data_IF_932460101906
#
_entry.id   IF_932460101906
#
_cell.length_a   1.000
_cell.length_b   1.000
_cell.length_c   1.000
_cell.angle_alpha   90.00
_cell.angle_beta   90.00
_cell.angle_gamma   90.00
#
_symmetry.space_group_name_H-M   'P 1'
#
loop_
_entity.id
_entity.type
_entity.pdbx_description
1 polymer ?
#
# COMPACT_ATOMS: atom_id res chain seq x y z
N UNK A 1 -52.44 -16.97 -53.78
CA UNK A 1 -50.92 -17.19 -55.09
C UNK A 1 -49.48 -16.67 -54.15
N UNK A 2 -48.88 -17.37 -54.74
CA UNK A 2 -47.43 -17.38 -54.29
C UNK A 2 -46.46 -16.36 -52.61
N UNK A 3 -45.71 -16.46 -52.41
CA UNK A 3 -44.28 -17.71 -51.83
C UNK A 3 -43.82 -17.48 -51.24
N UNK A 4 -43.25 -18.80 -50.57
CA UNK A 4 -41.43 -18.65 -49.91
C UNK A 4 -41.78 -18.47 -48.57
N UNK A 5 -40.97 -19.38 -47.57
CA UNK A 5 -40.41 -19.74 -46.86
C UNK A 5 -38.77 -19.97 -47.52
N UNK A 6 -37.50 -19.60 -46.68
CA UNK A 6 -37.09 -19.67 -45.46
C UNK A 6 -36.19 -18.76 -45.00
N UNK A 7 -35.73 -19.14 -44.25
CA UNK A 7 -33.67 -18.89 -43.39
C UNK A 7 -34.24 -17.91 -42.24
N UNK A 8 -33.74 -18.01 -41.56
CA UNK A 8 -32.60 -18.40 -40.72
C UNK A 8 -32.29 -19.10 -39.30
N UNK A 9 -31.52 -20.12 -38.91
CA UNK A 9 -31.55 -21.06 -38.56
C UNK A 9 -30.53 -19.89 -36.84
N UNK A 10 -30.47 -20.58 -35.89
CA UNK A 10 -30.14 -19.41 -34.45
C UNK A 10 -28.83 -19.45 -34.26
N UNK A 11 -28.39 -18.17 -34.16
CA UNK A 11 -27.01 -17.13 -34.35
C UNK A 11 -26.87 -17.11 -32.63
N UNK A 12 -26.31 -18.03 -31.76
CA UNK A 12 -25.37 -17.45 -30.39
C UNK A 12 -24.83 -16.32 -30.60
N UNK A 13 -26.00 -15.69 -29.15
CA UNK A 13 -25.06 -14.70 -28.66
C UNK A 13 -25.47 -14.25 -27.03
N UNK A 14 -25.41 -15.31 -26.17
CA UNK A 14 -25.02 -14.16 -24.98
C UNK A 14 -23.41 -15.43 -24.54
N UNK A 15 -22.03 -14.87 -25.39
CA UNK A 15 -20.97 -14.45 -24.77
C UNK A 15 -21.11 -14.20 -23.47
N UNK A 16 -21.26 -14.98 -22.40
CA UNK A 16 -20.63 -14.88 -21.05
C UNK A 16 -19.66 -13.90 -21.03
N UNK A 17 -19.76 -12.86 -21.51
CA UNK A 17 -17.96 -11.87 -20.86
C UNK A 17 -17.61 -12.26 -19.10
N UNK A 18 -16.88 -12.94 -19.46
CA UNK A 18 -16.58 -12.80 -17.93
C UNK A 18 -15.54 -11.44 -17.97
N UNK A 19 -15.69 -10.77 -16.71
CA UNK A 19 -14.98 -9.27 -16.29
C UNK A 19 -15.51 -8.34 -16.56
N UNK A 20 -15.37 -7.07 -16.11
CA UNK A 20 -14.50 -7.55 -14.64
C UNK A 20 -15.40 -7.60 -13.02
N UNK A 21 -14.54 -8.74 -13.11
CA UNK A 21 -14.52 -8.60 -10.92
C UNK A 21 -13.95 -7.15 -10.81
N UNK A 22 -15.24 -6.69 -10.61
CA UNK A 22 -14.90 -5.19 -9.84
C UNK A 22 -13.90 -5.27 -8.74
N UNK A 23 -12.34 -5.07 -8.89
CA UNK A 23 -11.58 -5.09 -7.92
C UNK A 23 -12.14 -4.41 -6.29
N UNK A 24 -12.13 -5.02 -6.02
CA UNK A 24 -13.08 -4.80 -4.62
C UNK A 24 -12.58 -3.83 -3.94
N UNK A 25 -12.85 -2.58 -3.80
CA UNK A 25 -13.55 -1.12 -3.35
C UNK A 25 -12.76 -1.55 -1.88
N UNK A 26 -11.59 -1.42 -1.73
CA UNK A 26 -10.59 -0.51 -0.31
C UNK A 26 -10.21 0.80 -0.79
N UNK A 27 -10.75 1.77 -0.24
CA UNK A 27 -10.10 3.12 -0.26
C UNK A 27 -8.49 2.68 -0.15
N UNK A 28 -7.80 2.89 -0.64
CA UNK A 28 -6.17 2.72 -0.54
C UNK A 28 -6.26 3.52 1.19
N UNK A 29 -5.65 3.10 2.39
CA UNK A 29 -6.05 3.69 3.32
C UNK A 29 -5.87 5.03 3.30
N UNK A 30 -6.79 5.89 3.31
CA UNK A 30 -6.93 7.72 3.97
C UNK A 30 -6.45 7.67 5.16
N UNK A 31 -5.00 7.20 5.45
CA UNK A 31 -4.19 7.83 6.75
C UNK A 31 -4.01 9.13 6.11
N UNK A 32 -4.93 9.86 6.69
CA UNK A 32 -4.56 11.65 7.49
C UNK A 32 -3.05 11.76 7.26
N UNK A 33 -2.52 12.13 6.03
CA UNK A 33 -0.97 11.43 5.70
C UNK A 33 -0.17 12.69 6.41
N UNK A 34 -0.08 11.65 7.91
CA UNK A 34 0.69 12.78 9.28
C UNK A 34 2.27 12.19 8.49
N UNK A 35 2.97 13.41 7.93
CA UNK A 35 4.47 13.27 7.44
C UNK A 35 4.89 13.79 8.68
N UNK A 36 5.64 13.15 9.27
CA UNK A 36 6.79 12.91 10.54
C UNK A 36 8.59 14.17 9.90
N UNK A 37 8.65 14.71 10.20
CA UNK A 37 10.31 15.01 10.28
C UNK A 37 11.02 13.89 11.01
N UNK A 38 12.35 13.85 10.75
CA UNK A 38 13.43 13.56 11.38
C UNK A 38 12.90 13.72 13.09
N UNK A 39 13.18 14.77 13.15
CA UNK A 39 13.39 14.94 14.50
C UNK A 39 11.88 14.22 15.53
N UNK A 40 10.52 14.02 15.30
CA UNK A 40 9.32 13.85 15.39
C UNK A 40 9.82 12.39 15.33
N UNK A 41 10.46 12.25 14.03
CA UNK A 41 10.25 10.25 14.14
C UNK A 41 11.08 9.61 14.85
N UNK A 42 12.30 10.34 15.29
CA UNK A 42 13.70 10.23 16.10
C UNK A 42 13.32 9.99 17.70
N UNK A 43 12.27 10.95 17.79
CA UNK A 43 11.66 11.13 19.31
C UNK A 43 10.72 9.90 19.35
N UNK A 44 10.10 9.56 18.84
CA UNK A 44 8.78 8.90 18.66
C UNK A 44 9.86 7.26 18.52
N UNK A 45 10.87 6.57 18.26
CA UNK A 45 11.48 5.50 17.98
C UNK A 45 12.23 5.35 19.06
N UNK A 46 12.86 6.49 19.32
CA UNK A 46 13.31 6.62 20.83
C UNK A 46 14.84 6.38 20.39
N UNK A 47 15.06 6.55 18.75
CA UNK A 47 16.87 6.55 18.06
C UNK A 47 17.30 7.38 18.11
N UNK A 48 18.87 7.90 17.99
CA UNK A 48 19.54 9.16 17.47
C UNK A 48 19.56 8.75 15.74
N UNK A 49 19.42 10.36 15.45
CA UNK A 49 19.40 10.26 13.79
C UNK A 49 20.39 9.79 13.18
N UNK A 50 21.44 9.54 14.09
CA UNK A 50 22.56 8.83 13.19
C UNK A 50 22.03 7.57 12.82
N UNK A 51 21.90 7.26 13.92
CA UNK A 51 20.96 5.50 13.94
C UNK A 51 20.18 5.32 12.93
N UNK A 52 19.05 6.17 12.80
CA UNK A 52 18.25 6.20 11.53
C UNK A 52 18.83 6.16 9.92
N UNK A 53 19.68 7.40 9.76
CA UNK A 53 20.52 7.30 8.59
C UNK A 53 21.30 5.93 8.41
N UNK A 54 21.84 5.40 9.38
CA UNK A 54 22.35 4.26 9.43
C UNK A 54 21.19 3.34 8.91
N UNK A 55 20.92 2.64 9.77
CA UNK A 55 18.94 1.64 9.19
C UNK A 55 18.49 2.06 8.07
N UNK A 56 18.66 3.14 7.65
CA UNK A 56 18.25 3.25 6.41
C UNK A 56 19.50 2.99 5.35
N UNK A 57 20.29 3.87 5.36
CA UNK A 57 21.70 2.91 4.27
C UNK A 57 21.87 1.30 4.42
N UNK A 58 21.52 0.87 5.45
CA UNK A 58 21.32 -0.54 5.34
C UNK A 58 19.78 -1.29 4.86
N UNK A 59 18.89 -0.03 4.87
CA UNK A 59 17.41 -0.72 3.86
C UNK A 59 16.77 -1.14 5.21
N UNK A 60 16.87 -1.23 6.17
CA UNK A 60 16.06 -2.11 7.78
C UNK A 60 15.22 -0.70 7.83
N UNK A 61 15.14 0.63 7.73
CA UNK A 61 14.14 1.26 7.85
C UNK A 61 13.17 2.03 6.85
N UNK A 62 11.83 2.40 6.72
CA UNK A 62 11.15 2.83 5.90
C UNK A 62 12.01 4.08 5.53
N UNK A 63 11.35 3.86 3.84
CA UNK A 63 12.08 5.29 2.73
C UNK A 63 10.98 6.58 3.36
N UNK A 64 12.07 7.43 3.55
CA UNK A 64 11.37 9.22 3.57
C UNK A 64 10.80 9.43 2.01
N UNK A 65 9.84 10.19 2.04
CA UNK A 65 9.11 10.57 1.20
C UNK A 65 9.43 12.35 1.01
N UNK A 66 9.38 12.96 -0.18
CA UNK A 66 10.25 14.08 -0.21
C UNK A 66 9.15 15.05 -0.65
N UNK A 67 9.16 16.25 0.58
CA UNK A 67 8.16 16.78 0.65
C UNK A 67 8.23 18.17 -0.61
N UNK A 68 9.28 19.09 -0.21
CA UNK A 68 9.46 19.96 -1.41
C UNK A 68 11.32 20.42 -1.05
N UNK A 69 11.66 20.46 -2.26
CA UNK A 69 13.37 20.42 -2.39
C UNK A 69 14.04 19.24 -1.53
N UNK A 70 14.79 19.65 -0.88
CA UNK A 70 15.99 18.65 0.33
C UNK A 70 15.24 18.04 1.32
N UNK A 71 13.92 18.40 1.45
CA UNK A 71 13.20 18.28 2.52
C UNK A 71 12.25 16.66 2.52
N UNK A 72 12.45 16.06 3.67
CA UNK A 72 11.94 14.49 3.83
C UNK A 72 11.23 14.17 4.62
N UNK A 73 10.58 13.64 4.75
CA UNK A 73 9.63 13.48 5.50
C UNK A 73 9.15 11.58 5.59
N UNK A 74 8.32 10.86 6.73
CA UNK A 74 8.29 9.71 6.56
C UNK A 74 6.27 9.84 6.79
N UNK A 75 6.01 8.69 6.10
CA UNK A 75 4.90 8.18 6.49
C UNK A 75 4.67 8.33 7.73
N UNK A 76 3.81 8.95 9.18
CA UNK A 76 3.44 8.46 10.56
C UNK A 76 3.58 6.60 10.48
N UNK A 77 2.64 6.07 9.89
CA UNK A 77 2.00 5.07 9.64
C UNK A 77 3.21 4.06 9.41
N UNK A 78 4.39 4.15 8.04
CA UNK A 78 4.88 3.48 8.07
C UNK A 78 6.23 2.85 9.52
N UNK A 79 6.28 4.37 10.01
CA UNK A 79 7.52 4.32 10.95
C UNK A 79 6.54 3.86 12.12
N UNK A 80 5.47 3.81 12.38
CA UNK A 80 4.69 3.13 13.63
C UNK A 80 4.59 1.50 13.44
N UNK A 81 4.46 1.60 11.79
CA UNK A 81 4.15 -0.21 11.71
C UNK A 81 6.07 -0.98 12.01
N UNK A 82 7.01 0.03 11.69
CA UNK A 82 8.38 -0.60 11.67
C UNK A 82 8.61 -0.55 13.62
N UNK A 83 8.49 0.19 14.19
CA UNK A 83 8.28 -0.09 15.54
C UNK A 83 7.99 -1.19 15.79
N UNK A 84 6.49 -1.38 16.02
CA UNK A 84 5.71 -2.65 16.00
C UNK A 84 6.09 -3.80 15.84
N UNK A 85 6.09 -3.88 14.48
CA UNK A 85 7.57 -5.40 14.34
C UNK A 85 8.53 -5.60 14.78
N UNK A 86 9.23 -4.16 15.10
CA UNK A 86 10.92 -4.93 16.39
C UNK A 86 10.30 -5.36 17.60
N UNK A 87 9.10 -4.64 18.26
CA UNK A 87 8.38 -4.89 19.25
C UNK A 87 8.28 -6.34 18.92
N UNK A 88 7.33 -6.29 18.65
CA UNK A 88 7.13 -8.17 18.70
C UNK A 88 8.12 -8.99 18.29
N UNK A 89 9.14 -9.01 17.24
CA UNK A 89 10.43 -9.83 16.92
C UNK A 89 11.20 -10.08 18.55
N UNK A 90 11.10 -8.70 19.78
CA UNK A 90 11.55 -8.47 20.71
C UNK A 90 10.70 -9.79 21.93
N UNK A 91 9.51 -9.83 21.52
CA UNK A 91 8.67 -10.64 22.41
C UNK A 91 8.72 -12.35 22.49
N UNK A 92 9.31 -12.52 21.14
CA UNK A 92 9.28 -14.73 20.70
C UNK A 92 10.33 -15.24 21.58
N UNK A 93 11.05 -14.44 22.76
CA UNK A 93 12.09 -15.45 23.90
C UNK A 93 11.67 -15.46 25.09
N UNK A 94 10.27 -15.80 25.28
CA UNK A 94 9.91 -16.08 26.41
C UNK A 94 8.60 -17.01 26.75
N UNK A 95 8.78 -18.24 26.08
CA UNK A 95 8.01 -19.50 26.53
C UNK A 95 9.01 -20.68 26.30
#
# INVERSE_FOLDING_TARGET
MAATTPAHSPTSRHKRLNAPQTTQDQPAPVHSAELWRLPRVAAFVGLAQSTIYLLMKRGEFPKPVPLLGRTKAWVAHDVITWAEDRASAGQEATT
#
